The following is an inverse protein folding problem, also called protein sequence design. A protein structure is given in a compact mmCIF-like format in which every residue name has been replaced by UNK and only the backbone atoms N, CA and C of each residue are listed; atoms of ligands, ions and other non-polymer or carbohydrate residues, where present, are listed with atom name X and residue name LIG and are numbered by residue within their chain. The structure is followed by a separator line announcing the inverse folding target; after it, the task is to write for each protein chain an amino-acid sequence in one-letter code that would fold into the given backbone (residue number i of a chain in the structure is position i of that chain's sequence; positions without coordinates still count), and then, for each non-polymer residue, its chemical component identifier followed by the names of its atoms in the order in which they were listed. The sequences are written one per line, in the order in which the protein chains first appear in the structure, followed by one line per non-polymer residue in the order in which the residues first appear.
data_IF_966761164021
#
_entry.id   IF_966761164021
#
_cell.length_a   1.000
_cell.length_b   1.000
_cell.length_c   1.000
_cell.angle_alpha   90.00
_cell.angle_beta   90.00
_cell.angle_gamma   90.00
#
_symmetry.space_group_name_H-M   'P 1'
#
loop_
_entity.id
_entity.type
_entity.pdbx_description
1 polymer ?
#
# COMPACT_ATOMS: atom_id res chain seq x y z
N UNK A 1 11.84 10.10 -6.40
CA UNK A 1 12.36 8.96 -5.74
C UNK A 1 12.49 7.93 -6.03
N UNK A 2 13.15 6.87 -5.84
CA UNK A 2 12.67 5.55 -5.55
C UNK A 2 12.22 4.99 -4.45
N UNK A 3 11.64 3.94 -4.36
CA UNK A 3 11.36 3.32 -3.13
C UNK A 3 12.58 3.38 -1.63
N UNK A 4 12.31 3.43 -0.12
CA UNK A 4 13.56 3.69 0.45
C UNK A 4 13.03 2.00 0.92
N UNK A 5 14.18 1.38 1.76
CA UNK A 5 13.74 0.15 2.05
C UNK A 5 12.91 0.14 3.54
N UNK A 6 12.58 0.56 3.83
CA UNK A 6 11.50 0.53 5.10
C UNK A 6 10.05 0.59 4.52
N UNK A 7 10.21 1.52 3.23
CA UNK A 7 8.68 0.79 2.83
C UNK A 7 8.57 -0.36 1.96
N UNK A 8 9.82 -1.18 1.42
CA UNK A 8 9.70 -2.86 0.82
C UNK A 8 9.53 -3.10 2.03
N UNK A 9 9.83 -3.05 3.20
CA UNK A 9 9.86 -3.87 4.14
C UNK A 9 8.40 -3.89 4.96
N UNK A 10 7.86 -2.85 5.00
CA UNK A 10 6.40 -2.35 5.07
C UNK A 10 5.82 -3.17 4.59
N UNK A 11 5.94 -2.92 2.96
CA UNK A 11 5.07 -3.89 1.83
C UNK A 11 5.31 -5.19 2.27
N UNK A 12 6.51 -6.28 2.17
CA UNK A 12 5.94 -6.87 2.67
C UNK A 12 5.69 -8.09 3.44
N UNK A 13 6.01 -6.84 4.79
CA UNK A 13 5.51 -7.26 5.88
C UNK A 13 3.60 -7.66 5.72
N UNK A 14 2.86 -6.52 4.76
CA UNK A 14 1.40 -6.24 4.89
C UNK A 14 1.18 -7.67 3.72
N UNK A 15 2.48 -7.93 2.53
CA UNK A 15 1.88 -9.47 2.17
C UNK A 15 1.94 -10.90 2.63
N UNK A 16 2.90 -10.66 3.68
CA UNK A 16 3.01 -11.63 4.80
C UNK A 16 1.47 -11.73 5.61
N UNK A 17 0.76 -10.84 5.67
CA UNK A 17 -0.19 -11.03 6.84
C UNK A 17 -1.48 -10.50 5.68
N UNK A 18 -2.18 -11.09 5.02
CA UNK A 18 -3.12 -11.41 4.01
C UNK A 18 -4.31 -10.89 4.79
N UNK A 19 -4.71 -11.63 6.04
CA UNK A 19 -5.75 -10.83 6.13
C UNK A 19 -6.16 -9.52 6.83
N UNK A 20 -5.25 -8.64 6.21
CA UNK A 20 -4.69 -7.30 6.45
C UNK A 20 -4.93 -6.49 5.09
N UNK A 21 -5.19 -7.17 4.00
CA UNK A 21 -5.46 -6.54 2.60
C UNK A 21 -6.23 -7.33 1.97
N UNK A 22 -7.17 -6.77 0.97
CA UNK A 22 -8.16 -7.22 0.24
C UNK A 22 -7.59 -6.93 -1.38
N UNK A 23 -7.60 -8.07 -1.44
CA UNK A 23 -7.29 -8.56 -3.24
C UNK A 23 -8.02 -7.69 -4.26
N UNK A 24 -7.63 -7.35 -5.24
CA UNK A 24 -7.96 -6.52 -6.21
C UNK A 24 -8.87 -8.18 -7.03
N UNK A 25 -9.85 -7.86 -7.93
CA UNK A 25 -10.71 -8.48 -8.95
C UNK A 25 -9.48 -8.95 -9.91
N UNK A 26 -9.36 -9.94 -10.44
CA UNK A 26 -8.19 -10.33 -11.51
C UNK A 26 -7.12 -10.39 -10.95
N UNK A 27 -6.37 -10.28 -9.58
CA UNK A 27 -5.32 -10.43 -9.39
C UNK A 27 -3.95 -9.05 -9.72
N UNK A 28 -5.06 -8.05 -10.25
CA UNK A 28 -4.46 -6.65 -10.38
C UNK A 28 -3.31 -6.11 -9.17
N UNK A 29 -3.67 -6.66 -8.35
CA UNK A 29 -3.37 -5.77 -7.27
C UNK A 29 -4.04 -6.03 -5.66
N UNK A 30 -3.46 -5.06 -4.90
CA UNK A 30 -4.57 -5.28 -3.65
C UNK A 30 -4.21 -3.65 -3.21
N UNK A 31 -5.57 -3.49 -1.82
CA UNK A 31 -5.43 -2.63 -1.54
C UNK A 31 -6.03 -2.11 0.12
N UNK A 32 -5.37 -1.79 1.12
CA UNK A 32 -6.07 -1.56 2.22
C UNK A 32 -6.98 -0.32 2.53
N UNK A 33 -8.45 -0.72 3.30
CA UNK A 33 -9.28 0.60 3.35
C UNK A 33 -8.73 1.05 5.18
N UNK A 34 -9.46 2.45 4.68
CA UNK A 34 -8.81 3.07 6.14
C UNK A 34 -9.47 2.58 7.14
N UNK A 35 -9.99 3.03 8.08
CA UNK A 35 -10.09 3.29 9.53
C UNK A 35 -9.84 2.05 10.50
N UNK A 36 -8.86 1.85 9.89
CA UNK A 36 -8.34 0.27 10.74
C UNK A 36 -6.91 1.46 12.14
N UNK A 37 -6.74 1.21 13.28
CA UNK A 37 -5.35 1.23 13.80
C UNK A 37 -4.25 0.75 13.71
N UNK A 38 -3.22 1.21 13.86
CA UNK A 38 -1.83 0.36 13.48
C UNK A 38 -1.59 1.21 14.90
N UNK A 39 -0.98 -0.29 15.76
CA UNK A 39 -0.16 0.22 17.19
C UNK A 39 1.43 -0.12 16.81
N UNK A 40 2.02 0.74 16.70
CA UNK A 40 3.56 0.92 16.47
C UNK A 40 4.46 0.42 17.38
N UNK A 41 5.53 0.04 17.44
CA UNK A 41 6.51 -0.49 18.67
C UNK A 41 6.66 0.24 19.60
N UNK A 42 6.88 1.36 19.74
CA UNK A 42 6.93 2.61 20.37
C UNK A 42 5.27 2.78 20.89
N UNK A 43 4.41 1.88 21.01
CA UNK A 43 3.34 1.98 21.53
C UNK A 43 2.19 2.93 21.27
N UNK A 44 2.59 3.91 19.73
CA UNK A 44 1.92 4.53 19.14
C UNK A 44 0.88 4.28 18.17
N UNK A 45 -0.69 4.03 18.77
CA UNK A 45 -1.47 4.14 17.23
C UNK A 45 -2.04 5.26 16.34
N UNK A 46 -1.57 4.77 15.66
CA UNK A 46 -2.25 5.52 14.09
C UNK A 46 -2.96 4.98 13.46
N UNK A 47 -3.89 5.50 12.65
CA UNK A 47 -5.02 5.07 11.44
C UNK A 47 -3.82 4.92 10.33
N UNK A 48 -4.48 3.58 9.96
CA UNK A 48 -3.72 2.90 8.96
C UNK A 48 -3.05 3.09 7.71
N UNK A 49 -3.98 4.75 6.58
CA UNK A 49 -3.60 5.06 6.01
C UNK A 49 -2.31 6.20 6.43
N UNK A 50 -3.06 7.03 7.90
CA UNK A 50 -2.17 8.01 8.13
C UNK A 50 -0.54 7.06 8.46
N UNK A 51 -0.39 5.84 8.32
CA UNK A 51 0.92 5.25 8.88
C UNK A 51 1.05 5.07 7.56
N UNK A 52 0.53 4.92 6.50
CA UNK A 52 1.26 4.95 4.98
C UNK A 52 2.28 6.10 4.64
N UNK A 53 1.10 7.83 5.11
CA UNK A 53 1.41 8.64 4.90
C UNK A 53 2.51 9.15 5.31
N UNK A 54 2.81 8.59 6.43
CA UNK A 54 3.76 8.63 7.91
C UNK A 54 5.08 8.44 7.37
N UNK A 55 5.09 7.02 6.45
CA UNK A 55 6.35 6.29 6.08
C UNK A 55 6.20 6.90 4.49
N UNK A 56 5.46 7.73 3.88
CA UNK A 56 5.89 8.79 2.07
C UNK A 56 5.49 7.55 1.10
N UNK A 57 4.76 6.53 1.57
CA UNK A 57 3.74 6.04 0.85
C UNK A 57 2.81 7.42 -0.28
N UNK A 58 3.07 7.60 -0.90
CA UNK A 58 2.31 8.74 -2.25
C UNK A 58 1.98 8.04 -3.26
N UNK A 59 1.03 8.69 -4.09
CA UNK A 59 1.08 8.55 -5.87
C UNK A 59 1.98 8.28 -6.12
N UNK A 60 1.88 7.26 -7.39
CA UNK A 60 2.65 6.87 -8.49
C UNK A 60 4.05 6.09 -7.65
N UNK A 61 4.31 6.06 -6.53
CA UNK A 61 5.51 5.73 -6.19
C UNK A 61 5.51 4.09 -6.41
N UNK A 62 6.90 3.67 -7.22
CA UNK A 62 6.73 2.53 -7.10
C UNK A 62 7.47 1.54 -5.72
N UNK A 63 6.88 0.65 -5.50
CA UNK A 63 7.80 -0.40 -4.60
C UNK A 63 7.17 -1.55 -4.30
N UNK A 64 8.48 -2.13 -4.47
CA UNK A 64 8.64 -4.00 -4.76
C UNK A 64 7.86 -4.42 -5.69
N UNK A 65 7.52 -4.11 -7.28
CA UNK A 65 6.77 -4.59 -7.93
C UNK A 65 5.52 -3.78 -8.22
N UNK A 66 5.27 -3.13 -7.04
CA UNK A 66 3.87 -2.66 -7.23
C UNK A 66 3.62 -0.96 -7.16
N UNK A 67 2.81 -0.34 -8.18
CA UNK A 67 2.52 1.10 -8.07
C UNK A 67 0.85 1.38 -6.99
N UNK A 68 1.69 2.84 -6.69
CA UNK A 68 0.80 3.47 -5.12
C UNK A 68 -0.34 4.35 -6.16
N UNK A 69 -1.17 4.05 -5.37
CA UNK A 69 -2.71 5.34 -5.27
C UNK A 69 -3.38 5.23 -3.95
N UNK A 70 -3.28 6.35 -3.44
CA UNK A 70 -4.34 6.77 -2.62
C UNK A 70 -5.46 7.35 -3.07
N UNK A 71 -6.47 7.14 -2.90
CA UNK A 71 -8.06 7.16 -3.32
C UNK A 71 -8.33 7.88 -1.50
N UNK A 72 -8.69 9.24 -1.60
CA UNK A 72 -9.20 10.23 -0.68
C UNK A 72 -10.66 9.23 -0.26
N UNK A 73 -11.36 9.61 0.87
CA UNK A 73 -12.49 9.31 1.20
C UNK A 73 -13.55 10.22 0.25
N UNK A 74 -14.54 9.76 -0.19
CA UNK A 74 -16.20 10.37 -0.65
C UNK A 74 -17.52 9.53 -0.49
N UNK A 75 -18.50 10.28 -0.60
CA UNK A 75 -19.77 10.04 -0.05
C UNK A 75 -19.80 8.59 -0.51
N UNK A 76 -19.14 8.04 -1.41
CA UNK A 76 -19.50 6.36 -1.56
C UNK A 76 -18.48 5.47 -1.18
N UNK A 77 -17.78 5.62 -0.97
CA UNK A 77 -16.19 5.27 -0.59
C UNK A 77 -15.48 5.69 0.95
N UNK A 78 -14.90 4.73 1.66
CA UNK A 78 -13.66 5.32 2.50
C UNK A 78 -12.66 5.36 1.93
N UNK A 79 -11.47 5.84 2.25
CA UNK A 79 -10.21 6.49 1.74
C UNK A 79 -9.19 4.92 1.83
N UNK A 80 -9.00 4.45 1.26
CA UNK A 80 -8.04 3.63 0.26
C UNK A 80 -6.69 3.94 0.20
N UNK A 81 -5.48 2.97 0.54
CA UNK A 81 -4.54 3.04 -0.34
C UNK A 81 -4.70 1.72 -1.36
N UNK A 82 -3.94 1.91 -2.45
CA UNK A 82 -4.36 0.86 -3.93
C UNK A 82 -2.34 0.36 -4.09
N UNK A 83 -2.28 -0.56 -4.36
CA UNK A 83 -0.91 -1.69 -4.53
C UNK A 83 -1.08 -2.35 -5.90
N UNK A 84 -0.99 -1.73 -7.14
CA UNK A 84 -1.22 -2.35 -8.32
C UNK A 84 0.05 -3.36 -8.86
N UNK A 85 -0.11 -4.35 -9.32
CA UNK A 85 0.76 -4.92 -9.77
C UNK A 85 1.59 -4.35 -11.03
N UNK A 86 2.86 -4.08 -11.35
CA UNK A 86 3.43 -3.83 -12.49
C UNK A 86 3.90 -4.82 -13.11
N UNK A 87 3.49 -5.11 -14.33
CA UNK A 87 4.10 -6.23 -15.10
C UNK A 87 5.22 -5.88 -16.11
N UNK A 88 6.07 -6.19 -16.08
CA UNK A 88 7.68 -5.79 -16.35
C UNK A 88 7.42 -7.10 -17.68
N UNK A 89 7.96 -6.20 -18.77
CA UNK A 89 8.53 -7.18 -19.88
C UNK A 89 9.70 -6.72 -20.21
N UNK A 90 10.44 -8.17 -20.49
CA UNK A 90 11.84 -8.17 -21.43
C UNK A 90 11.50 -7.58 -22.62
N UNK A 91 11.75 -6.18 -23.41
CA UNK A 91 12.06 -6.66 -24.68
C UNK A 91 13.42 -7.12 -25.06
N UNK A 92 13.69 -7.65 -26.55
CA UNK A 92 14.76 -8.51 -26.65
C UNK A 92 15.58 -7.88 -27.70
N UNK A 93 15.35 -6.39 -28.00
CA UNK A 93 15.74 -5.79 -29.07
C UNK A 93 16.36 -4.38 -28.44
#
# INVERSE_FOLDING_TARGET
MGPTERQKEILRWFLTNPERIRQMRNNSGFFIIGGHMVVLKNGEEIEIIDFFRKEEFVNNLIVDGYSVRIKEESEQYREAIHFFKINTYDIPF
#
